data_IF_858376933307
#
_entry.id   IF_858376933307
#
_cell.length_a   1.000
_cell.length_b   1.000
_cell.length_c   1.000
_cell.angle_alpha   90.00
_cell.angle_beta   90.00
_cell.angle_gamma   90.00
#
_symmetry.space_group_name_H-M   'P 1'
#
loop_
_entity.id
_entity.type
_entity.pdbx_description
1 polymer ?
#
# COMPACT_ATOMS: atom_id res chain seq x y z
N UNK A 1 -0.70 -12.03 7.06
CA UNK A 1 -1.05 -12.62 5.81
C UNK A 1 -1.83 -12.34 5.65
N UNK A 2 -1.66 -12.32 4.23
CA UNK A 2 -3.08 -11.79 3.16
C UNK A 2 -4.55 -12.58 3.04
N UNK A 3 -6.01 -12.62 3.54
CA UNK A 3 -6.43 -14.06 2.94
C UNK A 3 -7.81 -12.82 2.32
N UNK A 4 -9.06 -13.95 1.72
CA UNK A 4 -10.08 -12.94 1.48
C UNK A 4 -10.94 -13.99 2.47
N UNK A 5 -11.79 -12.41 2.52
CA UNK A 5 -13.36 -13.00 3.10
C UNK A 5 -14.02 -14.09 2.69
N UNK A 6 -14.51 -14.35 3.38
CA UNK A 6 -16.05 -15.91 2.86
C UNK A 6 -16.58 -15.54 1.54
N UNK A 7 -16.74 -14.63 0.97
CA UNK A 7 -17.63 -14.23 -0.53
C UNK A 7 -16.35 -14.16 -1.40
N UNK A 8 -15.40 -14.10 -0.96
CA UNK A 8 -14.43 -13.90 -1.90
C UNK A 8 -14.17 -12.06 -2.50
N UNK A 9 -15.11 -11.47 -2.11
CA UNK A 9 -15.39 -10.19 -2.04
C UNK A 9 -14.24 -9.30 -2.06
N UNK A 10 -13.74 -9.61 -0.99
CA UNK A 10 -12.87 -8.14 -0.09
C UNK A 10 -11.46 -8.98 0.81
N UNK A 11 -10.54 -8.43 0.12
CA UNK A 11 -9.27 -8.73 0.52
C UNK A 11 -9.09 -8.52 2.20
N UNK A 12 -8.09 -8.93 2.95
CA UNK A 12 -8.02 -8.40 4.61
C UNK A 12 -6.82 -9.15 4.74
N UNK A 13 -6.04 -8.22 5.57
CA UNK A 13 -4.94 -8.69 6.37
C UNK A 13 -5.05 -9.16 7.32
N UNK A 14 -4.82 -10.41 7.44
CA UNK A 14 -5.04 -10.95 8.89
C UNK A 14 -3.41 -11.35 10.03
N UNK A 15 -3.34 -10.57 11.12
CA UNK A 15 -2.68 -9.84 11.68
C UNK A 15 -2.71 -10.84 13.08
N UNK A 16 -1.73 -11.14 14.61
CA UNK A 16 -1.84 -11.78 15.12
C UNK A 16 -3.20 -10.58 16.16
N UNK A 17 -3.53 -9.35 16.29
CA UNK A 17 -4.30 -8.85 16.55
C UNK A 17 -5.97 -8.81 15.52
N UNK A 18 -5.92 -9.15 14.71
CA UNK A 18 -7.39 -9.65 14.10
C UNK A 18 -7.16 -9.85 12.54
N UNK A 19 -8.57 -9.32 11.74
CA UNK A 19 -8.82 -9.40 10.75
C UNK A 19 -8.46 -7.86 9.83
N UNK A 20 -7.84 -7.45 9.36
CA UNK A 20 -8.27 -6.28 8.90
C UNK A 20 -8.70 -5.64 7.29
N UNK A 21 -9.84 -5.60 6.93
CA UNK A 21 -10.13 -4.89 5.55
C UNK A 21 -9.19 -4.40 4.34
N UNK A 22 -8.50 -4.96 3.48
CA UNK A 22 -7.70 -3.73 2.56
C UNK A 22 -8.39 -2.86 1.63
N UNK A 23 -8.04 -1.39 2.15
CA UNK A 23 -8.66 -0.49 0.97
C UNK A 23 -7.82 -0.20 -0.51
N UNK A 24 -6.66 -0.60 -0.44
CA UNK A 24 -5.69 -0.45 -1.51
C UNK A 24 -4.74 -1.04 -1.33
N UNK A 25 -3.45 -1.52 -2.47
CA UNK A 25 -2.74 -1.92 -2.54
C UNK A 25 -1.94 -1.08 -3.28
N UNK A 26 -0.55 -0.25 -3.30
CA UNK A 26 0.16 0.43 -4.22
C UNK A 26 1.83 -0.10 -4.38
N UNK A 27 2.00 -0.33 -5.77
CA UNK A 27 3.36 -1.43 -5.57
C UNK A 27 4.27 -0.17 -6.47
N UNK A 28 4.12 0.59 -6.75
CA UNK A 28 4.92 2.44 -7.00
C UNK A 28 5.85 2.68 -5.82
N UNK A 29 4.63 2.55 -4.61
CA UNK A 29 5.08 3.26 -3.17
C UNK A 29 4.82 1.72 -2.38
N UNK A 30 5.52 0.94 -1.99
CA UNK A 30 5.46 -0.53 -1.41
C UNK A 30 4.37 -0.45 -0.61
N UNK A 31 3.00 -0.40 -0.52
CA UNK A 31 2.08 -0.23 1.03
C UNK A 31 0.76 -0.65 0.23
N UNK A 32 0.46 -0.95 1.70
CA UNK A 32 -1.31 -2.12 1.96
C UNK A 32 -1.57 -0.51 2.65
N UNK A 33 -2.95 0.11 2.10
CA UNK A 33 -3.80 0.67 2.86
C UNK A 33 -4.88 -0.55 3.76
N UNK A 34 -4.76 -0.32 5.08
CA UNK A 34 -5.75 -1.17 5.78
C UNK A 34 -6.83 -0.67 6.56
N UNK A 35 -8.14 -0.89 6.12
CA UNK A 35 -9.05 0.28 7.69
C UNK A 35 -9.05 -1.02 8.56
N UNK A 36 -8.98 -0.41 9.72
CA UNK A 36 -9.20 -0.72 11.49
C UNK A 36 -10.81 -0.54 11.71
N UNK A 37 -11.08 -1.08 11.99
CA UNK A 37 -12.89 -1.26 12.44
C UNK A 37 -12.84 -1.03 13.85
N UNK A 38 -12.09 -0.79 14.37
CA UNK A 38 -11.80 -0.73 15.84
C UNK A 38 -11.54 0.82 16.10
N UNK A 39 -11.01 1.31 15.28
CA UNK A 39 -10.37 2.67 15.04
C UNK A 39 -11.75 3.77 15.79
N UNK A 40 -11.49 4.59 16.23
CA UNK A 40 -12.38 6.00 15.96
C UNK A 40 -12.24 6.63 14.75
N UNK A 41 -13.37 6.57 13.88
CA UNK A 41 -13.45 7.90 13.35
C UNK A 41 -14.47 8.97 13.60
N UNK A 42 -14.97 10.22 13.10
CA UNK A 42 -15.32 11.00 13.56
C UNK A 42 -17.30 10.57 13.34
N UNK A 43 -17.49 9.52 12.67
CA UNK A 43 -19.17 9.31 13.00
C UNK A 43 -18.95 8.56 14.10
N UNK A 44 -18.14 8.32 15.01
CA UNK A 44 -18.69 7.90 15.93
C UNK A 44 -19.02 8.86 17.02
N UNK A 45 -18.32 9.88 16.70
CA UNK A 45 -18.69 11.67 17.29
C UNK A 45 -18.42 11.37 19.19
N UNK A 46 -19.09 11.07 20.03
CA UNK A 46 -18.89 11.28 21.43
C UNK A 46 -18.83 9.61 21.99
N UNK A 47 -18.75 8.34 20.97
CA UNK A 47 -18.89 7.30 21.38
C UNK A 47 -17.07 6.28 21.47
N UNK A 48 -16.37 6.91 22.34
CA UNK A 48 -15.47 6.35 22.11
C UNK A 48 -15.03 4.91 23.41
N UNK A 49 -14.93 4.14 22.48
CA UNK A 49 -15.35 2.29 22.71
C UNK A 49 -13.76 2.67 23.27
N UNK A 50 -13.47 1.02 23.75
CA UNK A 50 -12.39 0.69 23.87
C UNK A 50 -11.71 -0.45 22.94
N UNK A 51 -10.51 -0.14 22.07
CA UNK A 51 -10.07 -0.77 21.11
C UNK A 51 -9.05 -1.61 21.60
N UNK A 52 -8.62 -2.43 20.83
CA UNK A 52 -7.33 -3.19 20.62
C UNK A 52 -6.66 -2.76 19.69
N UNK A 53 -5.01 -2.46 20.09
CA UNK A 53 -4.13 -1.88 19.59
C UNK A 53 -3.69 -2.78 17.68
N UNK A 54 -4.12 -2.09 17.12
CA UNK A 54 -3.37 -2.99 15.33
C UNK A 54 -1.81 -3.23 16.09
N UNK A 55 -1.64 -4.13 15.04
CA UNK A 55 -0.51 -5.09 15.49
C UNK A 55 0.02 -6.10 14.12
N UNK A 56 1.38 -5.77 13.69
CA UNK A 56 1.97 -6.65 12.84
C UNK A 56 2.59 -7.66 13.46
N UNK A 57 3.14 -8.44 13.05
CA UNK A 57 4.16 -9.60 13.50
C UNK A 57 5.71 -9.16 13.01
N UNK A 58 6.73 -9.24 13.14
CA UNK A 58 8.21 -8.47 13.43
C UNK A 58 8.67 -10.09 12.17
N UNK A 59 7.89 -11.17 11.92
CA UNK A 59 8.33 -12.05 11.46
C UNK A 59 7.68 -12.11 10.03
N UNK A 60 6.80 -11.08 9.31
CA UNK A 60 6.33 -11.35 8.45
C UNK A 60 7.03 -9.60 7.46
N UNK A 61 7.28 -9.75 6.20
CA UNK A 61 7.46 -8.57 5.26
C UNK A 61 6.80 -7.43 4.98
N UNK A 62 5.54 -7.26 5.99
CA UNK A 62 4.90 -6.03 6.52
C UNK A 62 5.30 -5.71 8.05
N UNK A 63 5.80 -4.37 7.36
CA UNK A 63 6.47 -3.34 8.53
C UNK A 63 4.89 -2.37 8.79
N UNK A 64 4.47 -1.53 9.76
CA UNK A 64 3.84 -0.61 10.03
C UNK A 64 4.87 0.77 9.65
N UNK A 65 4.42 1.34 8.83
CA UNK A 65 4.68 2.31 8.05
C UNK A 65 5.33 3.67 9.06
N UNK A 66 6.21 4.07 8.85
CA UNK A 66 6.17 5.20 9.91
C UNK A 66 5.95 6.66 9.08
N UNK A 67 5.15 6.37 8.16
CA UNK A 67 4.41 7.59 7.66
C UNK A 67 2.48 7.78 8.29
N UNK A 68 2.55 6.71 9.35
CA UNK A 68 1.22 6.82 9.93
C UNK A 68 1.47 7.97 11.10
N UNK A 69 0.84 8.72 11.57
CA UNK A 69 0.19 9.64 12.19
C UNK A 69 -1.18 8.68 13.15
N UNK A 70 -0.51 8.84 14.27
CA UNK A 70 -1.70 8.09 15.82
C UNK A 70 -2.02 9.15 16.76
N UNK A 71 -3.40 9.40 16.95
CA UNK A 71 -3.86 10.18 17.99
C UNK A 71 -4.79 9.36 18.51
N UNK A 72 -4.91 9.08 20.42
CA UNK A 72 -5.73 8.98 20.84
C UNK A 72 -6.43 10.01 21.67
N UNK A 73 -7.44 9.53 22.36
CA UNK A 73 -8.65 10.44 22.53
C UNK A 73 -8.89 9.92 24.27
N UNK A 74 -8.99 11.24 24.86
CA UNK A 74 -9.58 10.57 26.42
C UNK A 74 -8.63 10.32 27.48
N UNK A 75 -7.06 10.43 27.06
CA UNK A 75 -6.47 9.92 27.76
C UNK A 75 -5.96 10.58 29.56
N UNK A 76 -6.20 9.70 30.22
CA UNK A 76 -5.66 10.23 31.64
C UNK A 76 -4.50 10.62 31.68
N UNK A 77 -4.06 12.26 31.79
CA UNK A 77 -3.37 13.42 32.46
C UNK A 77 -2.59 12.80 33.55
N UNK A 78 -2.74 11.62 34.27
CA UNK A 78 -1.97 11.60 35.73
C UNK A 78 -0.73 10.31 34.94
N UNK A 79 -1.30 9.89 33.97
CA UNK A 79 -1.04 8.58 33.78
C UNK A 79 0.02 9.08 32.04
N UNK A 80 -0.06 9.93 30.95
CA UNK A 80 0.39 9.90 30.11
C UNK A 80 0.79 12.06 30.15
N UNK A 81 1.43 12.21 29.76
CA UNK A 81 1.84 13.53 29.46
C UNK A 81 1.45 14.00 28.19
N UNK A 82 0.07 14.80 28.88
CA UNK A 82 -0.15 15.43 27.37
C UNK A 82 -0.21 16.77 27.72
N UNK A 83 1.07 17.17 26.87
CA UNK A 83 1.62 18.51 26.39
C UNK A 83 1.10 19.12 25.28
N UNK A 84 1.52 20.76 25.07
CA UNK A 84 1.84 21.14 23.34
C UNK A 84 2.96 20.65 23.53
N UNK A 85 3.74 20.12 22.24
CA UNK A 85 5.28 19.63 21.78
C UNK A 85 5.80 20.89 21.01
N UNK A 86 6.76 21.53 22.73
CA UNK A 86 7.66 22.39 22.01
C UNK A 86 8.35 22.68 20.56
N UNK A 87 8.36 23.32 19.56
CA UNK A 87 8.67 23.33 18.24
C UNK A 87 9.71 23.34 18.28
N UNK A 88 10.84 22.96 19.57
CA UNK A 88 12.18 21.79 19.18
C UNK A 88 12.00 21.01 18.82
N UNK A 89 11.05 20.17 19.34
CA UNK A 89 10.16 18.60 19.29
C UNK A 89 10.09 18.44 17.65
N UNK A 90 9.80 19.54 16.46
CA UNK A 90 9.92 19.49 15.25
C UNK A 90 11.34 18.80 14.46
N UNK A 91 12.43 19.34 15.39
CA UNK A 91 13.45 19.42 14.93
C UNK A 91 14.12 18.25 15.24
N UNK A 92 14.07 17.86 16.68
CA UNK A 92 14.72 16.86 17.47
C UNK A 92 13.39 15.63 17.96
N UNK A 93 12.56 15.47 17.58
CA UNK A 93 11.31 14.31 17.48
C UNK A 93 12.19 13.25 18.10
N UNK A 94 13.04 12.58 17.98
CA UNK A 94 13.71 11.52 18.88
C UNK A 94 13.70 12.10 20.90
N UNK A 95 13.97 13.57 20.87
CA UNK A 95 14.12 13.99 22.32
C UNK A 95 13.03 14.22 23.16
N UNK A 96 12.02 13.97 22.52
CA UNK A 96 10.57 14.28 23.39
C UNK A 96 9.44 13.22 23.10
N UNK A 97 9.83 12.21 22.73
CA UNK A 97 9.51 10.78 22.76
C UNK A 97 8.33 10.57 23.58
N UNK A 98 8.35 10.83 24.92
CA UNK A 98 7.75 10.16 26.25
C UNK A 98 6.26 11.35 26.21
N UNK A 99 5.83 12.65 25.50
CA UNK A 99 5.11 13.29 25.53
C UNK A 99 4.24 13.23 24.52
N UNK A 100 2.93 13.32 24.83
CA UNK A 100 1.80 13.05 23.74
C UNK A 100 1.32 14.66 23.50
N UNK A 101 1.07 14.85 22.57
CA UNK A 101 1.03 16.16 21.83
C UNK A 101 -0.47 16.60 21.51
N UNK A 102 -0.78 17.75 22.40
CA UNK A 102 -2.25 18.15 22.37
C UNK A 102 -2.48 19.37 21.60
N UNK A 103 -1.28 20.20 20.98
CA UNK A 103 -1.67 20.89 20.12
C UNK A 103 -1.41 20.50 18.00
N UNK A 104 -1.18 19.14 18.00
CA UNK A 104 -0.61 18.91 16.91
C UNK A 104 -2.36 19.09 15.94
N UNK A 105 -1.66 19.53 14.82
CA UNK A 105 -2.19 19.76 13.72
C UNK A 105 -3.53 19.29 13.24
N UNK A 106 -3.36 17.78 13.23
CA UNK A 106 -4.44 16.49 13.57
C UNK A 106 -5.64 16.66 14.10
N UNK A 107 -5.34 16.98 15.28
CA UNK A 107 -6.13 17.09 16.46
C UNK A 107 -7.11 18.31 16.00
N UNK A 108 -6.72 19.42 15.29
CA UNK A 108 -7.51 20.67 15.23
C UNK A 108 -8.01 20.56 13.93
N UNK A 109 -7.71 19.24 12.68
CA UNK A 109 -7.95 19.04 11.29
C UNK A 109 -8.01 17.63 11.35
N UNK A 110 -8.89 16.97 12.04
CA UNK A 110 -9.65 16.12 11.92
C UNK A 110 -10.15 15.53 10.36
N UNK A 111 -9.46 14.31 9.49
CA UNK A 111 -10.48 13.93 8.29
C UNK A 111 -11.82 14.01 8.53
N UNK A 112 -12.96 14.61 8.16
CA UNK A 112 -14.19 14.21 7.98
C UNK A 112 -15.22 14.93 8.94
N UNK A 113 -14.29 15.87 10.09
CA UNK A 113 -14.91 16.02 11.21
C UNK A 113 -15.43 17.27 11.33
N UNK A 114 -15.36 18.37 10.43
CA UNK A 114 -15.59 19.99 10.34
C UNK A 114 -14.88 20.04 11.61
N UNK A 115 -15.84 21.52 12.26
CA UNK A 115 -14.91 21.88 13.09
C UNK A 115 -15.86 21.38 14.71
N UNK A 116 -16.04 20.11 14.40
CA UNK A 116 -17.33 19.67 15.34
C UNK A 116 -16.74 18.72 16.87
N UNK A 117 -15.18 18.82 16.85
CA UNK A 117 -14.53 17.61 17.64
C UNK A 117 -14.19 19.44 18.95
N UNK A 118 -15.40 19.96 19.34
CA UNK A 118 -14.59 20.88 19.83
C UNK A 118 -13.92 20.70 21.01
N UNK A 119 -13.82 21.96 22.14
CA UNK A 119 -12.97 21.65 23.27
C UNK A 119 -13.41 20.50 24.28
N UNK A 120 -14.32 19.40 24.42
CA UNK A 120 -14.84 18.57 25.12
C UNK A 120 -14.03 17.34 24.92
N UNK A 121 -13.18 17.27 23.56
CA UNK A 121 -12.56 15.89 23.69
C UNK A 121 -11.27 16.30 23.56
N UNK A 122 -10.49 15.17 24.87
CA UNK A 122 -9.38 16.31 24.60
C UNK A 122 -8.15 14.54 23.84
N UNK A 123 -7.47 15.58 22.69
CA UNK A 123 -7.46 14.60 21.70
C UNK A 123 -5.47 14.57 21.99
N UNK A 124 -4.64 13.96 21.68
CA UNK A 124 -3.56 13.97 21.64
C UNK A 124 -3.00 12.93 20.76
N UNK A 125 -1.53 13.60 19.91
CA UNK A 125 -0.96 12.89 18.81
C UNK A 125 0.38 12.60 19.25
N UNK A 126 0.74 11.13 19.08
CA UNK A 126 1.91 10.82 19.55
C UNK A 126 2.29 9.53 18.26
N UNK A 127 3.61 9.52 18.23
CA UNK A 127 4.52 9.43 17.10
C UNK A 127 5.06 7.62 17.79
N UNK A 128 4.12 6.10 17.43
CA UNK A 128 5.27 4.91 18.23
C UNK A 128 6.39 4.90 17.79
N UNK A 129 6.89 4.04 18.34
CA UNK A 129 8.47 3.65 17.68
C UNK A 129 8.40 1.94 17.44
N UNK A 130 7.07 1.78 18.24
CA UNK A 130 7.16 0.12 18.24
C UNK A 130 5.71 0.13 18.55
N UNK A 131 5.15 -1.04 17.97
CA UNK A 131 3.88 -1.31 18.27
C UNK A 131 3.54 -1.26 19.75
N UNK A 132 4.91 -2.21 20.82
CA UNK A 132 3.86 -1.78 22.17
C UNK A 132 4.12 -0.56 22.60
N UNK A 133 4.75 0.35 22.36
CA UNK A 133 4.52 1.79 22.38
C UNK A 133 2.59 2.01 22.20
N UNK A 134 2.64 1.72 21.37
CA UNK A 134 1.03 2.18 21.00
C UNK A 134 -0.18 1.00 21.82
N UNK A 135 0.27 -0.13 22.64
CA UNK A 135 -0.46 -0.83 23.11
C UNK A 135 -0.36 -0.19 24.69
N UNK A 136 0.43 0.23 25.12
CA UNK A 136 0.73 1.39 26.41
C UNK A 136 -0.38 1.95 26.29
N UNK A 137 -0.03 2.61 25.39
CA UNK A 137 -0.70 4.49 25.40
C UNK A 137 -2.42 3.83 25.45
N UNK A 138 -2.68 2.99 24.79
CA UNK A 138 -4.39 2.37 24.45
C UNK A 138 -5.15 2.41 25.92
N UNK A 139 -3.74 2.03 27.36
CA UNK A 139 -4.01 1.14 28.24
C UNK A 139 -4.43 2.41 28.84
N UNK A 140 -4.37 3.63 28.68
CA UNK A 140 -4.92 4.82 28.99
C UNK A 140 -5.17 5.98 28.98
N UNK A 141 -5.85 5.36 27.85
CA UNK A 141 -6.53 6.25 26.75
C UNK A 141 -7.84 5.68 26.29
N UNK A 142 -8.95 6.46 26.15
CA UNK A 142 -10.39 6.21 25.69
C UNK A 142 -10.35 5.19 24.56
N UNK A 143 -9.44 5.63 23.24
CA UNK A 143 -9.69 5.45 22.06
C UNK A 143 -8.61 5.68 21.20
N UNK A 144 -7.73 5.16 20.14
CA UNK A 144 -7.32 6.02 19.37
C UNK A 144 -7.63 5.71 17.68
N UNK A 145 -7.07 6.83 17.15
CA UNK A 145 -6.82 6.99 15.31
C UNK A 145 -5.78 6.35 14.94
N UNK A 146 -5.53 6.13 13.73
CA UNK A 146 -4.39 6.18 13.11
C UNK A 146 -4.81 6.87 11.21
N UNK A 147 -3.62 7.57 11.29
CA UNK A 147 -4.27 8.92 9.84
C UNK A 147 -2.79 8.55 9.05
N UNK A 148 -3.22 8.84 7.55
CA UNK A 148 -2.30 8.35 6.94
C UNK A 148 -2.42 9.88 5.90
N UNK A 149 -1.18 10.44 5.27
CA UNK A 149 -0.95 11.04 4.45
C UNK A 149 -1.19 10.91 2.90
N UNK A 150 -2.38 11.41 2.00
CA UNK A 150 -2.75 11.25 0.92
C UNK A 150 -2.43 11.77 -0.01
N UNK A 151 -1.04 11.79 -1.17
CA UNK A 151 -0.65 13.11 -2.48
C UNK A 151 -1.83 12.69 -3.39
N UNK A 152 -2.35 13.91 -4.02
CA UNK A 152 -3.07 13.84 -5.15
C UNK A 152 -2.40 13.34 -6.52
N UNK A 153 -1.11 12.80 -6.82
CA UNK A 153 -0.37 12.45 -7.42
C UNK A 153 0.38 13.20 -8.38
N UNK A 154 0.79 15.11 -7.82
CA UNK A 154 1.35 15.71 -8.59
C UNK A 154 2.89 15.64 -7.84
N UNK A 155 3.78 14.90 -8.70
CA UNK A 155 5.23 14.92 -8.07
C UNK A 155 5.50 16.52 -8.08
N UNK A 156 5.57 16.95 -6.82
CA UNK A 156 6.45 18.02 -6.46
C UNK A 156 5.35 19.30 -5.97
N UNK A 157 4.30 19.15 -5.18
CA UNK A 157 3.27 19.71 -4.63
C UNK A 157 3.66 19.29 -3.28
N UNK A 158 4.22 20.30 -1.93
CA UNK A 158 3.91 19.22 -0.22
C UNK A 158 2.85 20.07 -0.12
N UNK A 159 2.33 20.95 -0.93
CA UNK A 159 0.81 21.29 -0.30
C UNK A 159 -0.81 20.78 -0.85
N UNK A 160 -0.52 19.44 -1.58
CA UNK A 160 -1.55 18.71 -2.56
C UNK A 160 -1.64 16.86 -0.98
N UNK A 161 -1.49 17.49 -0.25
CA UNK A 161 -1.74 16.09 0.91
C UNK A 161 -2.73 16.20 1.82
N UNK A 162 -3.61 14.92 1.56
CA UNK A 162 -4.64 15.90 3.04
C UNK A 162 -4.78 14.21 3.92
N UNK A 163 -5.61 14.55 4.71
CA UNK A 163 -5.00 13.29 6.16
C UNK A 163 -6.08 12.44 5.95
N UNK A 164 -6.36 11.20 5.89
CA UNK A 164 -7.43 10.16 5.68
C UNK A 164 -7.36 9.22 6.67
N UNK A 165 -8.19 8.45 6.85
CA UNK A 165 -8.43 7.61 8.21
C UNK A 165 -7.62 6.10 7.55
N UNK A 166 -6.68 5.69 7.95
CA UNK A 166 -6.45 4.30 7.85
C UNK A 166 -4.96 3.39 8.11
N UNK A 167 -4.06 3.18 8.10
CA UNK A 167 -2.87 2.10 8.68
C UNK A 167 -2.34 2.37 7.23
N UNK A 168 -1.57 2.64 7.26
CA UNK A 168 -0.50 2.35 6.17
C UNK A 168 0.36 1.21 6.43
N UNK A 169 0.87 0.23 5.70
CA UNK A 169 1.53 -1.09 6.36
C UNK A 169 2.82 -1.14 4.94
N UNK A 170 3.72 -0.78 5.49
CA UNK A 170 4.76 -1.10 4.10
C UNK A 170 5.45 -2.73 4.02
N UNK A 171 5.21 -3.19 2.70
CA UNK A 171 5.86 -4.31 2.64
C UNK A 171 7.34 -4.22 1.63
N UNK A 172 7.86 -5.11 1.84
CA UNK A 172 8.69 -5.28 1.25
C UNK A 172 8.37 -6.19 -0.14
N UNK A 173 8.60 -6.34 -1.18
CA UNK A 173 9.18 -7.79 -1.74
C UNK A 173 10.60 -8.18 -1.40
N UNK A 174 11.09 -9.65 -1.08
CA UNK A 174 11.97 -10.17 -1.07
C UNK A 174 12.63 -10.31 -2.49
N UNK A 175 12.96 -8.89 -3.22
CA UNK A 175 13.59 -8.34 -4.31
C UNK A 175 14.91 -9.68 -4.38
N UNK A 176 14.46 -10.71 -4.82
CA UNK A 176 15.62 -12.10 -5.46
C UNK A 176 16.48 -11.58 -6.49
N UNK A 177 17.36 -12.09 -6.35
CA UNK A 177 18.42 -11.71 -7.22
C UNK A 177 17.50 -11.83 -8.99
N UNK A 178 16.71 -12.87 -9.11
CA UNK A 178 16.41 -13.46 -9.77
C UNK A 178 15.18 -12.20 -10.59
N UNK A 179 14.45 -11.35 -9.66
CA UNK A 179 13.82 -10.49 -9.96
C UNK A 179 14.35 -9.22 -10.53
N UNK A 180 16.08 -8.58 -10.14
CA UNK A 180 16.62 -7.67 -10.75
C UNK A 180 16.53 -7.86 -11.72
N UNK A 181 16.86 -9.16 -11.96
CA UNK A 181 17.57 -9.67 -13.48
C UNK A 181 16.77 -9.86 -14.45
N UNK A 182 15.08 -10.28 -14.16
CA UNK A 182 14.15 -9.84 -14.87
C UNK A 182 13.89 -8.56 -15.22
N UNK A 183 13.89 -7.43 -13.92
CA UNK A 183 13.72 -6.13 -14.57
C UNK A 183 14.61 -5.63 -15.35
N UNK A 184 15.76 -6.04 -15.54
CA UNK A 184 17.25 -5.12 -16.22
C UNK A 184 16.82 -4.96 -17.66
N UNK A 185 16.78 -3.68 -18.18
CA UNK A 185 16.17 -2.95 -19.33
C UNK A 185 17.50 -4.10 -20.77
N UNK A 186 18.69 -4.35 -20.04
CA UNK A 186 19.41 -5.02 -20.94
C UNK A 186 19.17 -6.04 -20.91
N UNK A 187 18.32 -7.22 -20.10
CA UNK A 187 17.86 -8.35 -20.17
C UNK A 187 16.08 -8.77 -20.92
N UNK A 188 15.83 -7.64 -21.35
CA UNK A 188 14.66 -7.54 -22.02
C UNK A 188 13.43 -6.70 -21.07
N UNK A 189 13.72 -6.16 -19.48
CA UNK A 189 12.74 -5.40 -18.82
C UNK A 189 11.29 -6.37 -18.47
N UNK A 190 11.39 -7.19 -17.82
CA UNK A 190 10.55 -8.04 -17.72
C UNK A 190 9.13 -7.50 -16.52
N UNK A 191 8.80 -7.94 -16.17
CA UNK A 191 7.97 -7.72 -14.67
C UNK A 191 7.84 -9.15 -13.62
N UNK A 192 8.46 -8.61 -12.66
CA UNK A 192 8.11 -9.56 -11.46
C UNK A 192 7.28 -10.28 -11.38
N UNK A 193 6.68 -11.82 -11.53
CA UNK A 193 5.89 -12.63 -10.81
C UNK A 193 6.51 -13.82 -10.51
N UNK A 194 5.46 -14.58 -9.51
CA UNK A 194 5.37 -16.05 -9.09
C UNK A 194 4.38 -17.11 -9.70
N UNK A 195 4.68 -17.83 -9.87
CA UNK A 195 4.12 -18.96 -10.84
C UNK A 195 3.24 -19.73 -9.37
N UNK A 196 2.29 -19.72 -9.26
CA UNK A 196 1.62 -20.24 -8.44
C UNK A 196 1.06 -22.08 -8.46
N UNK A 197 1.44 -22.40 -9.35
CA UNK A 197 1.15 -23.75 -9.44
C UNK A 197 2.98 -24.50 -9.07
N UNK A 198 4.09 -23.54 -9.90
CA UNK A 198 5.02 -24.44 -9.91
C UNK A 198 5.76 -23.45 -8.73
N UNK A 199 5.42 -22.93 -7.77
CA UNK A 199 5.96 -22.12 -6.24
C UNK A 199 7.18 -21.75 -6.82
N UNK A 200 7.79 -21.49 -8.09
CA UNK A 200 8.77 -20.42 -8.43
C UNK A 200 8.84 -19.22 -8.97
N UNK A 201 9.77 -18.40 -9.04
CA UNK A 201 9.79 -17.33 -9.45
C UNK A 201 9.32 -17.21 -11.19
N UNK A 202 8.65 -15.96 -11.69
CA UNK A 202 8.37 -15.92 -12.78
C UNK A 202 8.39 -14.80 -13.26
N UNK A 203 9.22 -14.36 -14.18
CA UNK A 203 9.15 -13.38 -14.99
C UNK A 203 8.46 -13.24 -16.42
N UNK A 204 7.60 -11.96 -16.25
CA UNK A 204 6.28 -12.37 -17.29
C UNK A 204 7.23 -11.05 -18.69
N UNK A 205 7.18 -11.75 -19.39
CA UNK A 205 7.82 -11.29 -20.85
C UNK A 205 6.80 -11.05 -21.50
N UNK A 206 6.75 -9.93 -22.83
CA UNK A 206 6.32 -10.17 -23.85
C UNK A 206 5.59 -11.00 -24.98
N UNK A 207 7.40 -12.30 -25.06
CA UNK A 207 6.78 -13.42 -25.80
C UNK A 207 6.56 -14.22 -25.15
N UNK A 208 6.61 -14.71 -23.73
CA UNK A 208 6.03 -15.61 -23.04
C UNK A 208 6.82 -15.84 -21.67
N UNK A 209 6.26 -16.30 -21.09
CA UNK A 209 6.83 -16.31 -19.53
C UNK A 209 8.11 -17.19 -19.38
N UNK A 210 9.27 -17.06 -18.48
CA UNK A 210 10.18 -17.30 -18.18
C UNK A 210 10.54 -17.23 -16.43
N UNK A 211 11.56 -18.83 -15.97
CA UNK A 211 12.00 -18.19 -14.71
C UNK A 211 13.33 -17.35 -14.01
N UNK A 212 13.38 -16.77 -15.09
CA UNK A 212 15.12 -15.76 -15.45
C UNK A 212 14.91 -14.45 -15.86
N UNK A 213 14.64 -14.34 -17.24
CA UNK A 213 14.64 -12.93 -17.66
C UNK A 213 14.55 -13.16 -19.20
N UNK A 214 13.52 -11.89 -19.95
CA UNK A 214 13.14 -11.97 -21.09
C UNK A 214 13.62 -12.21 -22.26
N UNK A 215 15.40 -11.61 -22.10
CA UNK A 215 16.00 -12.31 -23.45
C UNK A 215 16.31 -13.63 -23.14
N UNK A 216 16.13 -14.34 -22.19
CA UNK A 216 16.13 -15.79 -21.90
C UNK A 216 16.42 -16.60 -23.42
N UNK A 217 17.82 -17.52 -23.72
CA UNK A 217 17.85 -18.12 -25.10
C UNK A 217 16.75 -19.38 -24.90
N UNK A 218 15.89 -19.98 -24.00
CA UNK A 218 14.71 -20.94 -24.41
C UNK A 218 13.99 -20.31 -24.77
N UNK A 219 13.31 -18.99 -24.45
CA UNK A 219 12.56 -18.11 -25.40
C UNK A 219 12.71 -17.79 -27.18
N UNK A 220 13.91 -17.87 -27.45
CA UNK A 220 14.81 -17.68 -28.86
C UNK A 220 14.61 -18.70 -29.12
N UNK A 221 14.63 -20.15 -29.07
CA UNK A 221 14.37 -21.30 -29.59
C UNK A 221 13.20 -21.99 -29.91
N UNK A 222 12.13 -21.25 -29.43
CA UNK A 222 11.04 -21.14 -30.40
C UNK A 222 10.49 -20.66 -31.32
N UNK A 223 11.43 -19.94 -31.79
CA UNK A 223 11.26 -18.84 -32.71
C UNK A 223 11.74 -19.42 -34.12
N UNK A 224 12.50 -20.74 -34.11
CA UNK A 224 13.27 -21.46 -35.28
C UNK A 224 12.66 -22.50 -35.74
N UNK A 225 10.72 -22.02 -36.20
CA UNK A 225 10.37 -23.18 -36.68
C UNK A 225 9.48 -22.13 -37.54
N UNK A 226 9.73 -22.98 -39.04
CA UNK A 226 9.05 -22.77 -40.27
C UNK A 226 9.10 -21.40 -40.75
N UNK A 227 10.49 -21.51 -41.58
CA UNK A 227 10.34 -20.58 -42.79
C UNK A 227 10.95 -22.09 -44.14
N UNK A 228 10.05 -22.55 -44.38
CA UNK A 228 10.03 -22.71 -46.12
C UNK A 228 9.81 -21.55 -46.86
N UNK A 229 10.87 -21.65 -47.66
CA UNK A 229 11.21 -20.77 -48.53
C UNK A 229 10.61 -21.43 -49.56
N UNK A 230 9.23 -20.83 -50.36
CA UNK A 230 8.44 -21.42 -51.12
C UNK A 230 7.92 -20.12 -52.18
N UNK A 231 8.98 -20.63 -53.10
CA UNK A 231 9.25 -19.14 -54.34
C UNK A 231 7.95 -19.27 -54.91
N UNK A 232 7.10 -18.34 -54.97
CA UNK A 232 5.91 -17.91 -55.53
C UNK A 232 5.97 -16.69 -56.13
N UNK A 233 6.21 -16.30 -57.61
CA UNK A 233 6.11 -15.67 -58.70
C UNK A 233 5.21 -13.95 -58.56
N UNK A 234 5.84 -13.06 -59.02
CA UNK A 234 5.19 -11.83 -58.66
C UNK A 234 3.07 -11.78 -59.76
N UNK A 235 2.43 -11.46 -59.33
CA UNK A 235 2.22 -10.49 -60.22
C UNK A 235 1.02 -9.38 -59.21
N UNK A 236 1.00 -7.86 -59.51
CA UNK A 236 1.00 -6.97 -59.40
C UNK A 236 -0.50 -6.37 -59.36
N UNK A 237 -1.27 -5.80 -58.82
CA UNK A 237 -2.11 -5.06 -58.89
C UNK A 237 -2.86 -3.83 -57.91
N UNK A 238 -2.84 -2.84 -57.92
CA UNK A 238 -3.46 -1.16 -57.80
C UNK A 238 -4.74 -1.55 -56.42
N UNK A 239 -4.40 -0.26 -55.68
CA UNK A 239 -5.47 0.70 -55.10
C UNK A 239 -5.72 0.20 -54.06
N UNK A 240 -6.10 1.44 -52.91
CA UNK A 240 -5.97 2.93 -52.85
C UNK A 240 -5.91 3.35 -51.16
N UNK A 241 -6.01 4.59 -51.72
CA UNK A 241 -5.75 6.05 -50.27
C UNK A 241 -6.87 5.58 -49.23
N UNK A 242 -6.14 5.77 -47.97
CA UNK A 242 -6.65 7.27 -47.35
C UNK A 242 -7.65 6.69 -46.11
N UNK A 243 -7.15 7.62 -44.51
CA UNK A 243 -7.27 7.69 -43.26
C UNK A 243 -6.29 6.88 -42.55
N UNK A 244 -5.08 7.97 -42.16
CA UNK A 244 -4.59 7.78 -41.20
C UNK A 244 -4.12 9.00 -39.88
N UNK A 245 -4.78 9.56 -39.56
CA UNK A 245 -5.05 10.78 -38.73
C UNK A 245 -5.32 11.16 -37.36
N UNK A 246 -6.79 10.37 -36.85
CA UNK A 246 -7.82 10.48 -36.08
C UNK A 246 -7.37 9.70 -34.53
N UNK A 247 -7.35 7.93 -34.95
CA UNK A 247 -6.78 7.31 -34.27
C UNK A 247 -6.21 7.02 -33.01
N UNK A 248 -4.94 7.59 -33.06
CA UNK A 248 -3.70 7.63 -32.16
C UNK A 248 -3.47 8.65 -30.99
N UNK A 249 -4.62 9.72 -31.32
CA UNK A 249 -4.86 10.84 -30.04
C UNK A 249 -5.51 10.38 -28.54
N UNK A 250 -6.60 9.07 -29.33
CA UNK A 250 -7.59 9.39 -28.34
C UNK A 250 -7.16 8.07 -27.49
N UNK A 251 -5.96 7.24 -27.72
CA UNK A 251 -6.03 6.17 -26.45
C UNK A 251 -4.88 6.29 -25.49
N UNK A 252 -4.53 7.61 -25.33
CA UNK A 252 -3.87 7.80 -24.18
C UNK A 252 -4.16 8.20 -22.88
N UNK A 253 -5.82 8.82 -22.74
CA UNK A 253 -6.53 8.93 -21.96
C UNK A 253 -7.14 8.39 -20.91
N UNK A 254 -7.17 7.16 -20.41
CA UNK A 254 -8.05 6.15 -20.04
C UNK A 254 -6.80 5.02 -19.03
N UNK A 255 -5.81 5.51 -18.29
CA UNK A 255 -5.46 4.82 -17.02
C UNK A 255 -6.69 4.26 -16.40
N UNK A 256 -7.52 3.76 -16.61
CA UNK A 256 -8.63 2.98 -15.68
C UNK A 256 -7.78 2.40 -14.48
N UNK A 257 -8.46 2.43 -13.18
CA UNK A 257 -7.89 1.89 -11.86
C UNK A 257 -7.99 0.67 -11.97
N UNK A 258 -7.33 -0.54 -11.89
CA UNK A 258 -7.89 -1.89 -12.10
C UNK A 258 -8.40 -2.21 -10.55
N UNK A 259 -9.90 -2.93 -10.76
CA UNK A 259 -10.21 -3.20 -9.91
C UNK A 259 -9.55 -5.11 -9.30
N UNK A 260 -8.96 -4.79 -8.29
CA UNK A 260 -8.45 -5.64 -7.82
C UNK A 260 -9.62 -6.86 -7.55
N UNK A 261 -9.14 -7.90 -8.49
CA UNK A 261 -10.04 -9.41 -8.11
C UNK A 261 -8.57 -10.25 -7.96
N UNK A 262 -9.62 -10.72 -6.80
CA UNK A 262 -9.36 -11.92 -5.84
C UNK A 262 -9.07 -12.95 -6.37
N UNK A 263 -7.20 -13.44 -6.75
CA UNK A 263 -6.99 -14.48 -6.85
C UNK A 263 -7.21 -15.64 -5.75
N UNK A 264 -7.28 -16.72 -5.76
CA UNK A 264 -7.16 -17.69 -4.95
C UNK A 264 -5.94 -18.54 -4.92
N UNK A 265 -5.75 -17.92 -3.39
CA UNK A 265 -4.51 -19.21 -2.76
C UNK A 265 -4.84 -20.02 -1.74
N UNK A 266 -4.46 -21.32 -1.75
CA UNK A 266 -4.75 -21.91 -0.71
C UNK A 266 -3.74 -22.53 0.37
N UNK A 267 -4.00 -23.27 1.40
CA UNK A 267 -3.14 -23.08 2.70
C UNK A 267 -1.65 -23.18 2.86
N UNK A 268 -1.54 -22.55 2.06
CA UNK A 268 0.88 -23.03 2.43
C UNK A 268 1.13 -22.35 2.37
N UNK A 269 0.96 -20.17 2.52
CA UNK A 269 2.01 -19.44 2.73
C UNK A 269 2.70 -19.33 4.41
N UNK A 270 3.38 -20.43 5.04
CA UNK A 270 4.80 -20.09 5.60
C UNK A 270 5.85 -19.63 4.51
N UNK A 271 6.13 -18.18 4.05
CA UNK A 271 7.31 -17.68 3.96
C UNK A 271 8.19 -17.88 5.37
N UNK A 272 9.30 -17.95 5.10
CA UNK A 272 10.15 -18.40 5.61
C UNK A 272 11.27 -16.94 6.07
#
# INVERSE_FOLDING_TARGET
MLICSDNNTKLELRTPSGKYPVKSISYSDPHLLVSDPFMWNCQDRDNFRPTRSFSIDSSTHFTVSPQNDYLFFNCNTEKVIVEPKPLFCERFPDRCDSSCDSSSYLCRHLPECGSALGSRVSCCSYYPKATQSLRLMLQNCATYTSVYWRSTGVENAPYDQFPEYGIRVDFEFPVTMKCLLCQETTKGGGVCGFNTRTRDFLCLCKQGNVTTYCKDPSLVKHKRVGAMAGTVTAVSAAGAIGVAGGVYWYLRKVRAKAPVTCGVQSNENRIF
#
